data_IF_229495344540
#
_entry.id   IF_229495344540
#
_cell.length_a   1.000
_cell.length_b   1.000
_cell.length_c   1.000
_cell.angle_alpha   90.00
_cell.angle_beta   90.00
_cell.angle_gamma   90.00
#
_symmetry.space_group_name_H-M   'P 1'
#
loop_
_entity.id
_entity.type
_entity.pdbx_description
1 polymer ?
#
# COMPACT_ATOMS: atom_id res chain seq x y z
N UNK A 1 -11.43 -10.11 13.71
CA UNK A 1 -10.50 -8.72 13.38
C UNK A 1 -11.64 -8.01 12.72
N UNK A 2 -11.50 -6.36 13.71
CA UNK A 2 -12.05 -5.66 12.79
C UNK A 2 -11.26 -4.21 11.84
N UNK A 3 -11.30 -4.49 10.27
CA UNK A 3 -10.68 -3.93 9.71
C UNK A 3 -11.44 -2.78 9.44
N UNK A 4 -10.91 -1.27 8.82
CA UNK A 4 -11.60 0.06 9.04
C UNK A 4 -11.01 0.24 7.50
N UNK A 5 -11.85 0.71 6.56
CA UNK A 5 -11.53 1.13 5.03
C UNK A 5 -12.10 2.51 4.89
N UNK A 6 -10.79 3.70 4.88
CA UNK A 6 -11.17 4.77 4.56
C UNK A 6 -11.63 5.11 3.89
N UNK A 7 -12.58 6.03 3.54
CA UNK A 7 -13.34 6.59 1.89
C UNK A 7 -13.55 7.80 2.06
N UNK A 8 -12.18 8.45 1.34
CA UNK A 8 -11.87 9.93 0.69
C UNK A 8 -13.03 10.13 -0.69
N UNK A 9 -13.62 11.15 -0.47
CA UNK A 9 -14.46 11.78 -1.77
C UNK A 9 -13.26 11.43 -3.14
N UNK A 10 -13.96 10.78 -3.97
CA UNK A 10 -12.99 10.46 -5.20
C UNK A 10 -12.36 9.05 -4.75
N UNK A 11 -11.96 8.46 -3.61
CA UNK A 11 -11.20 7.00 -3.79
C UNK A 11 -12.37 5.68 -4.37
N UNK A 12 -12.04 5.37 -4.78
CA UNK A 12 -12.75 4.17 -6.02
C UNK A 12 -12.39 2.77 -5.92
N UNK A 13 -11.35 2.23 -4.61
CA UNK A 13 -10.50 1.22 -4.58
C UNK A 13 -11.55 0.25 -3.17
N UNK A 14 -12.27 0.98 -2.47
CA UNK A 14 -12.54 1.07 -1.25
C UNK A 14 -13.66 -0.31 -1.71
N UNK A 15 -14.43 -0.32 -2.01
CA UNK A 15 -15.03 -1.80 -2.63
C UNK A 15 -14.60 -2.84 -2.83
N UNK A 16 -13.24 -2.57 -3.41
CA UNK A 16 -12.55 -3.78 -3.74
C UNK A 16 -12.03 -4.46 -2.47
N UNK A 17 -10.96 -3.25 -1.81
CA UNK A 17 -10.59 -3.77 -0.52
C UNK A 17 -12.02 -3.98 0.75
N UNK A 18 -12.96 -3.86 0.56
CA UNK A 18 -14.04 -4.25 1.32
C UNK A 18 -14.93 -6.20 1.22
N UNK A 19 -14.79 -6.01 -0.04
CA UNK A 19 -15.02 -7.72 -0.48
C UNK A 19 -14.22 -8.46 -0.50
N UNK A 20 -12.80 -8.06 -0.37
CA UNK A 20 -11.38 -9.10 -0.03
C UNK A 20 -11.76 -9.14 1.53
N UNK A 21 -11.67 -8.35 2.16
CA UNK A 21 -11.67 -8.38 3.58
C UNK A 21 -12.88 -9.17 4.46
N UNK A 22 -13.96 -8.66 3.91
CA UNK A 22 -15.42 -9.27 3.89
C UNK A 22 -15.78 -10.51 3.92
N UNK A 23 -15.38 -10.73 2.33
CA UNK A 23 -16.10 -12.08 1.60
C UNK A 23 -15.45 -12.75 1.17
N UNK A 24 -13.77 -12.67 0.90
CA UNK A 24 -12.68 -13.33 0.51
C UNK A 24 -12.25 -13.92 1.99
N UNK A 25 -12.01 -13.14 2.91
CA UNK A 25 -10.87 -13.57 3.86
C UNK A 25 -11.66 -13.70 5.42
N UNK A 26 -13.35 -13.33 5.11
CA UNK A 26 -14.14 -13.32 6.13
C UNK A 26 -14.24 -12.73 7.26
N UNK A 27 -13.22 -12.02 7.23
CA UNK A 27 -12.90 -10.69 8.91
C UNK A 27 -14.02 -9.27 8.58
N UNK A 28 -14.49 -8.64 9.85
CA UNK A 28 -15.32 -8.04 10.00
C UNK A 28 -14.79 -6.55 9.53
N UNK A 29 -15.36 -5.68 9.03
CA UNK A 29 -15.18 -4.81 7.60
C UNK A 29 -16.14 -3.56 8.12
N UNK A 30 -16.01 -2.70 7.92
CA UNK A 30 -16.94 -1.16 7.94
C UNK A 30 -16.07 -0.33 7.42
N UNK A 31 -16.68 0.58 6.37
CA UNK A 31 -15.84 2.02 5.89
C UNK A 31 -16.26 2.71 7.07
N UNK A 32 -15.05 4.13 6.81
CA UNK A 32 -15.15 5.09 7.53
C UNK A 32 -14.43 6.36 6.91
N UNK A 33 -15.66 6.93 7.06
CA UNK A 33 -15.84 8.52 6.25
C UNK A 33 -14.46 9.46 6.53
N UNK A 34 -13.95 10.07 5.32
CA UNK A 34 -13.25 11.14 5.81
C UNK A 34 -13.08 12.04 6.49
N UNK A 35 -14.47 12.56 7.70
CA UNK A 35 -15.01 13.36 8.43
C UNK A 35 -15.17 12.89 9.37
N UNK A 36 -14.83 11.41 9.77
CA UNK A 36 -14.73 10.83 11.04
C UNK A 36 -13.64 10.98 11.82
N UNK A 37 -13.89 11.20 13.54
CA UNK A 37 -12.65 11.71 14.02
C UNK A 37 -12.77 10.56 15.29
N UNK A 38 -12.94 9.34 14.99
CA UNK A 38 -12.72 8.03 15.64
C UNK A 38 -12.09 6.79 14.50
N UNK A 39 -10.72 5.52 15.05
CA UNK A 39 -10.74 4.74 14.95
C UNK A 39 -11.26 3.59 16.09
N UNK A 40 -11.98 3.84 16.70
CA UNK A 40 -12.37 3.14 17.92
C UNK A 40 -13.08 1.40 17.59
N UNK A 41 -12.55 0.28 17.80
CA UNK A 41 -12.69 -0.92 17.69
C UNK A 41 -12.19 -1.03 16.42
N UNK A 42 -10.80 -0.58 15.69
CA UNK A 42 -10.24 -1.08 14.57
C UNK A 42 -9.09 -1.42 14.84
N UNK A 43 -9.07 -2.73 14.11
CA UNK A 43 -7.33 -3.50 14.46
C UNK A 43 -6.26 -2.85 13.69
N UNK A 44 -7.27 -2.72 11.94
CA UNK A 44 -6.24 -2.57 11.05
C UNK A 44 -7.35 -1.92 10.13
N UNK A 45 -6.13 -0.93 9.91
CA UNK A 45 -7.19 0.84 8.60
C UNK A 45 -6.19 -0.01 7.67
N UNK A 46 -7.12 0.22 6.52
CA UNK A 46 -6.82 0.18 5.01
C UNK A 46 -7.08 1.70 4.58
N UNK A 47 -6.11 2.35 3.69
CA UNK A 47 -5.72 3.61 2.87
C UNK A 47 -5.93 2.89 1.34
N UNK A 48 -7.58 2.88 0.87
CA UNK A 48 -7.40 2.43 -0.51
C UNK A 48 -7.17 3.48 -1.39
N UNK A 49 -6.91 2.84 -2.49
CA UNK A 49 -6.31 3.34 -4.20
C UNK A 49 -7.40 4.27 -4.17
N UNK A 50 -7.41 5.12 -5.52
CA UNK A 50 -8.14 6.21 -6.09
C UNK A 50 -7.99 7.19 -6.74
N UNK A 51 -8.41 8.44 -6.47
CA UNK A 51 -8.35 9.82 -6.98
C UNK A 51 -8.49 10.48 -5.93
N UNK A 52 -8.02 10.48 -4.73
CA UNK A 52 -9.01 11.33 -3.27
C UNK A 52 -9.10 12.62 -3.48
N UNK A 53 -9.82 13.46 -3.62
CA UNK A 53 -10.28 14.82 -3.78
C UNK A 53 -10.22 15.08 -5.23
N UNK A 54 -9.73 14.20 -6.40
CA UNK A 54 -9.16 14.27 -7.42
C UNK A 54 -7.71 14.61 -7.84
N UNK A 55 -7.07 14.64 -6.88
CA UNK A 55 -5.87 14.53 -6.88
C UNK A 55 -5.47 16.02 -7.34
N UNK A 56 -6.01 17.09 -6.58
CA UNK A 56 -6.03 18.11 -6.66
C UNK A 56 -4.61 18.80 -6.36
N UNK A 57 -4.09 19.64 -6.65
CA UNK A 57 -2.51 20.34 -5.92
C UNK A 57 -1.61 19.15 -5.82
N UNK A 58 -1.49 17.93 -5.80
CA UNK A 58 -1.22 16.82 -6.15
C UNK A 58 -1.27 15.49 -5.43
N UNK A 59 -1.24 14.29 -5.68
CA UNK A 59 -2.21 13.02 -4.95
C UNK A 59 -1.93 12.96 -3.75
N UNK A 60 -2.97 12.65 -3.29
CA UNK A 60 -3.06 12.79 -1.55
C UNK A 60 -2.91 13.79 -0.36
N UNK A 61 -2.44 14.78 -1.10
CA UNK A 61 -2.22 16.06 -0.29
C UNK A 61 -3.44 16.31 0.56
N UNK A 62 -4.55 16.60 -0.52
CA UNK A 62 -6.00 17.10 0.53
C UNK A 62 -6.66 16.00 1.68
N UNK A 63 -6.28 14.90 1.09
CA UNK A 63 -6.65 13.61 1.67
C UNK A 63 -5.80 13.96 3.19
N UNK A 64 -4.61 14.34 3.42
CA UNK A 64 -3.77 14.13 4.33
C UNK A 64 -3.95 15.38 5.27
N UNK A 65 -5.10 16.30 4.63
CA UNK A 65 -5.25 17.32 5.89
C UNK A 65 -6.98 16.92 6.12
N UNK A 66 -7.61 15.95 6.10
CA UNK A 66 -8.83 15.49 6.51
C UNK A 66 -9.04 15.07 7.96
N UNK A 67 -9.65 15.17 8.86
CA UNK A 67 -10.20 14.15 10.41
C UNK A 67 -9.62 12.80 10.28
N UNK A 68 -9.78 12.17 9.64
CA UNK A 68 -9.72 10.79 9.60
C UNK A 68 -7.95 10.73 9.58
N UNK A 69 -7.72 11.33 8.43
CA UNK A 69 -6.16 11.19 8.21
C UNK A 69 -5.03 11.58 9.68
N UNK A 70 -5.71 12.68 10.56
CA UNK A 70 -5.20 12.76 11.83
C UNK A 70 -4.92 11.83 12.87
N UNK A 71 -6.58 11.22 12.77
CA UNK A 71 -6.86 9.98 13.47
C UNK A 71 -6.02 8.61 12.88
N UNK A 72 -5.51 8.41 11.91
CA UNK A 72 -4.55 7.78 11.28
C UNK A 72 -3.34 7.52 12.10
N UNK A 73 -2.81 8.74 11.67
CA UNK A 73 -1.31 9.04 12.12
C UNK A 73 -1.73 8.71 13.63
N UNK A 74 -2.01 9.26 14.41
CA UNK A 74 -2.41 9.08 16.23
C UNK A 74 -2.85 7.30 16.18
N UNK A 75 -3.32 6.89 15.13
CA UNK A 75 -2.98 5.07 15.28
C UNK A 75 -1.90 4.52 15.08
N UNK A 76 -1.41 4.81 14.02
CA UNK A 76 -0.02 4.39 13.58
C UNK A 76 0.73 4.45 14.69
N UNK A 77 0.74 5.96 15.61
CA UNK A 77 1.76 5.79 16.53
C UNK A 77 1.72 5.23 17.59
N UNK A 78 0.85 4.63 18.03
CA UNK A 78 -0.09 3.85 19.31
C UNK A 78 -0.27 2.18 18.35
N UNK A 79 0.84 2.08 17.41
CA UNK A 79 1.29 0.67 16.92
C UNK A 79 0.08 0.10 16.37
N UNK A 80 -0.80 1.19 15.67
CA UNK A 80 -1.55 0.35 15.10
C UNK A 80 -1.29 -0.18 13.80
N UNK A 81 -1.96 -0.88 12.83
CA UNK A 81 -1.66 -1.39 11.77
C UNK A 81 -2.46 -0.62 10.50
N UNK A 82 -1.68 -0.68 9.50
CA UNK A 82 -2.41 0.70 8.63
C UNK A 82 -1.29 0.16 7.19
N UNK A 83 -2.47 -0.04 6.00
CA UNK A 83 -1.78 -0.02 4.77
C UNK A 83 -2.36 0.80 3.51
N UNK A 84 -1.53 1.40 3.23
CA UNK A 84 -1.93 2.13 2.16
C UNK A 84 -1.67 1.88 0.68
N UNK A 85 -2.72 1.93 -0.26
CA UNK A 85 -2.60 0.78 -1.47
C UNK A 85 -2.77 1.92 -2.42
N UNK A 86 -1.54 2.50 -3.45
CA UNK A 86 -1.49 2.97 -4.45
C UNK A 86 -1.85 4.70 -4.12
N UNK A 87 -3.29 5.35 -4.23
CA UNK A 87 -3.15 6.62 -3.34
C UNK A 87 -3.24 6.50 -2.36
N UNK A 88 -3.29 5.70 -1.14
CA UNK A 88 -3.59 5.40 0.12
C UNK A 88 -2.28 5.57 0.00
N UNK A 89 -0.68 4.96 -0.42
CA UNK A 89 0.89 5.19 0.18
C UNK A 89 1.50 6.43 -0.27
N UNK A 90 0.22 6.80 -1.04
CA UNK A 90 0.77 8.41 -1.33
C UNK A 90 -0.12 9.59 -0.27
N UNK A 91 -1.17 9.36 0.16
CA UNK A 91 -1.13 9.92 1.24
C UNK A 91 -0.66 9.30 2.82
N UNK A 92 -0.21 8.04 2.76
CA UNK A 92 0.83 7.68 4.06
C UNK A 92 2.33 8.78 3.84
N UNK A 93 2.35 9.20 2.47
CA UNK A 93 3.90 9.55 2.39
C UNK A 93 3.64 11.08 2.99
N UNK A 94 2.56 11.71 2.57
CA UNK A 94 2.06 12.90 3.02
C UNK A 94 1.99 13.26 4.47
N UNK A 95 1.48 12.42 5.23
CA UNK A 95 1.08 12.29 6.66
C UNK A 95 2.66 11.85 7.28
N UNK A 96 3.40 11.88 6.23
CA UNK A 96 4.99 11.14 7.08
C UNK A 96 4.82 10.09 7.76
N UNK A 97 4.08 9.43 7.81
CA UNK A 97 4.14 8.27 8.40
C UNK A 97 4.97 7.07 7.44
N UNK A 98 5.51 7.53 6.30
CA UNK A 98 6.13 6.55 5.49
C UNK A 98 7.37 7.82 4.61
N UNK A 99 8.83 7.64 4.56
CA UNK A 99 9.90 8.44 4.18
C UNK A 99 9.34 8.77 2.72
N UNK A 100 10.17 9.42 2.24
CA UNK A 100 10.23 9.78 0.82
C UNK A 100 8.72 10.86 0.17
N UNK A 101 8.66 10.44 -1.13
CA UNK A 101 7.54 11.00 -1.86
C UNK A 101 7.17 10.18 -3.13
N UNK A 102 5.81 10.18 -3.66
CA UNK A 102 5.81 9.70 -4.83
C UNK A 102 5.53 11.00 -5.74
N UNK A 103 5.79 10.80 -7.13
CA UNK A 103 6.14 11.77 -8.11
C UNK A 103 6.01 11.20 -9.44
N UNK A 104 5.62 12.14 -10.00
CA UNK A 104 4.66 11.36 -11.61
C UNK A 104 5.54 10.39 -12.22
N UNK A 105 4.94 9.69 -13.12
CA UNK A 105 5.90 8.41 -13.38
C UNK A 105 7.24 8.94 -14.50
N UNK A 106 7.88 8.37 -14.43
CA UNK A 106 9.03 8.78 -15.76
C UNK A 106 8.63 9.04 -17.17
N UNK A 107 7.51 8.11 -17.36
CA UNK A 107 7.14 8.23 -18.90
C UNK A 107 6.42 9.41 -18.76
N UNK A 108 5.70 10.01 -17.88
CA UNK A 108 4.66 10.95 -18.03
C UNK A 108 3.27 10.84 -17.98
N UNK A 109 3.40 9.33 -18.32
CA UNK A 109 1.65 8.49 -18.64
C UNK A 109 1.45 7.77 -17.40
N UNK A 110 -0.05 7.88 -17.34
CA UNK A 110 -0.66 6.96 -16.49
C UNK A 110 -0.39 5.49 -17.10
N UNK A 111 -0.43 4.51 -16.07
CA UNK A 111 0.21 2.80 -16.52
C UNK A 111 -0.98 2.24 -16.00
N UNK A 112 -1.39 1.58 -16.87
CA UNK A 112 -2.28 0.26 -15.92
C UNK A 112 -2.33 -0.59 -16.75
N UNK A 113 -1.26 -1.52 -15.97
CA UNK A 113 -0.90 -3.25 -16.49
C UNK A 113 -0.72 -4.14 -15.17
N UNK A 114 -0.92 -5.28 -15.97
CA UNK A 114 0.15 -6.39 -14.48
C UNK A 114 1.46 -6.15 -14.54
N UNK A 115 2.12 -6.60 -13.15
CA UNK A 115 3.89 -6.05 -13.35
C UNK A 115 3.75 -7.32 -12.06
N UNK A 116 5.10 -7.76 -11.89
CA UNK A 116 5.87 -8.30 -11.16
C UNK A 116 5.81 -7.40 -9.82
N UNK A 117 6.16 -8.40 -8.88
CA UNK A 117 6.87 -8.01 -7.83
C UNK A 117 7.34 -8.87 -6.97
N UNK A 118 8.63 -9.04 -6.68
CA UNK A 118 9.22 -9.83 -5.37
C UNK A 118 9.20 -9.02 -3.80
N UNK A 119 9.12 -10.17 -3.22
CA UNK A 119 9.34 -9.66 -1.66
C UNK A 119 10.79 -10.17 -1.37
N UNK A 120 11.03 -8.62 -0.93
CA UNK A 120 12.26 -8.31 -0.37
C UNK A 120 12.15 -8.35 1.07
N UNK A 121 11.37 -8.59 2.07
CA UNK A 121 11.72 -8.77 3.22
C UNK A 121 9.89 -9.97 3.66
N UNK A 122 10.04 -10.97 3.59
CA UNK A 122 9.17 -11.81 4.16
C UNK A 122 9.07 -12.25 5.49
N UNK A 123 9.75 -11.22 6.62
CA UNK A 123 9.66 -11.35 7.97
C UNK A 123 8.59 -10.27 8.79
N UNK A 124 7.74 -9.88 8.03
CA UNK A 124 6.90 -8.38 8.50
C UNK A 124 5.45 -9.11 8.56
N UNK A 125 4.72 -7.97 9.60
CA UNK A 125 3.01 -8.62 9.35
C UNK A 125 2.36 -8.35 8.41
N UNK A 126 3.15 -7.60 7.00
CA UNK A 126 2.59 -8.17 6.04
C UNK A 126 2.74 -9.13 5.21
N UNK A 127 3.41 -10.15 5.44
CA UNK A 127 4.45 -10.55 4.17
C UNK A 127 4.48 -12.36 4.68
N UNK A 128 4.88 -12.28 6.52
CA UNK A 128 4.70 -13.25 6.91
C UNK A 128 4.21 -14.85 5.97
N UNK A 129 3.59 -14.64 5.34
CA UNK A 129 2.59 -16.08 4.43
C UNK A 129 2.96 -16.04 2.69
N UNK A 130 4.11 -14.75 2.47
CA UNK A 130 4.80 -15.70 1.24
C UNK A 130 6.62 -16.38 2.02
N UNK A 131 7.17 -16.82 0.61
CA UNK A 131 8.17 -17.12 1.06
C UNK A 131 9.33 -15.84 0.46
N UNK A 132 10.60 -15.62 1.15
CA UNK A 132 11.16 -14.88 0.69
C UNK A 132 11.63 -15.13 -0.65
N UNK A 133 12.01 -14.08 -1.52
CA UNK A 133 12.07 -14.16 -2.95
C UNK A 133 11.17 -14.26 -3.62
N UNK A 134 10.00 -14.57 -3.27
CA UNK A 134 9.03 -14.82 -4.12
C UNK A 134 8.46 -13.68 -4.71
N UNK A 135 8.19 -14.25 -6.01
CA UNK A 135 7.24 -13.09 -7.10
C UNK A 135 6.31 -13.45 -7.35
N UNK A 136 5.56 -12.13 -7.10
CA UNK A 136 3.87 -12.12 -7.86
C UNK A 136 3.73 -11.33 -8.54
N UNK A 137 2.31 -11.84 -9.11
CA UNK A 137 2.27 -11.48 -10.48
C UNK A 137 0.86 -9.90 -10.10
N UNK A 138 0.64 -9.00 -10.44
CA UNK A 138 -0.04 -8.04 -9.49
C UNK A 138 -0.15 -7.07 -10.47
N UNK A 139 -1.49 -6.34 -10.58
CA UNK A 139 -1.47 -5.31 -11.70
C UNK A 139 -1.23 -3.76 -10.61
N UNK A 140 -0.81 -2.49 -11.66
CA UNK A 140 -0.74 -1.56 -10.96
C UNK A 140 -1.60 -0.81 -12.04
N UNK A 141 -2.57 0.92 -11.15
CA UNK A 141 -2.92 1.53 -11.90
C UNK A 141 -2.72 3.27 -11.55
N UNK A 142 -1.53 3.72 -12.08
CA UNK A 142 -1.38 5.06 -11.51
C UNK A 142 -0.95 6.06 -12.64
N UNK A 143 -0.80 7.73 -12.56
CA UNK A 143 -0.10 8.36 -12.87
C UNK A 143 1.22 8.93 -12.36
N UNK A 144 1.43 8.69 -10.98
CA UNK A 144 1.98 8.77 -10.04
C UNK A 144 2.69 7.95 -8.96
N UNK A 145 3.37 7.34 -9.52
CA UNK A 145 3.97 6.03 -8.60
C UNK A 145 5.92 5.70 -8.73
N UNK A 146 6.00 6.50 -8.94
CA UNK A 146 7.45 7.17 -9.56
C UNK A 146 8.35 7.57 -7.86
N UNK A 147 8.69 6.46 -6.88
CA UNK A 147 8.84 6.47 -5.51
C UNK A 147 10.37 7.22 -5.38
N UNK A 148 10.55 8.31 -4.80
CA UNK A 148 11.63 8.97 -4.43
C UNK A 148 11.84 9.03 -3.24
N UNK A 149 13.47 9.23 -2.93
CA UNK A 149 14.43 9.18 -1.51
C UNK A 149 15.30 10.01 -1.47
N UNK A 150 15.59 10.39 -0.68
CA UNK A 150 16.92 11.17 -0.59
C UNK A 150 17.93 9.94 -0.43
N UNK A 151 19.45 10.98 -0.65
CA UNK A 151 20.41 9.36 -0.83
C UNK A 151 20.52 8.81 0.87
N UNK A 152 20.17 9.63 1.85
CA UNK A 152 20.22 9.61 3.40
C UNK A 152 18.56 8.56 3.78
N UNK A 153 17.94 9.20 3.02
CA UNK A 153 17.13 8.27 3.45
C UNK A 153 17.04 6.85 3.07
N UNK A 154 17.17 6.86 1.71
CA UNK A 154 17.54 5.03 0.94
C UNK A 154 18.58 4.82 1.63
N UNK A 155 19.76 5.17 2.23
CA UNK A 155 20.77 4.78 3.23
C UNK A 155 20.26 3.81 4.44
N UNK A 156 19.26 4.57 5.48
CA UNK A 156 18.72 4.28 6.44
C UNK A 156 17.73 3.11 5.97
N UNK A 157 16.35 3.10 5.43
CA UNK A 157 15.58 2.29 5.11
C UNK A 157 16.21 0.73 4.63
N UNK A 158 17.64 1.08 3.56
CA UNK A 158 18.43 -0.26 3.44
C UNK A 158 18.78 -1.20 4.91
N UNK A 159 19.09 -0.38 5.54
CA UNK A 159 19.46 -0.85 6.78
C UNK A 159 18.55 -1.34 7.46
N UNK A 160 17.28 -0.85 8.01
CA UNK A 160 16.66 -1.40 8.37
C UNK A 160 15.87 -2.32 7.97
N UNK A 161 15.94 -2.48 6.67
CA UNK A 161 15.29 -3.47 6.03
C UNK A 161 13.77 -3.07 5.68
N UNK A 162 13.21 -1.97 5.43
CA UNK A 162 12.16 -1.16 5.29
C UNK A 162 11.46 -1.69 3.80
N UNK A 163 12.40 -2.06 2.66
CA UNK A 163 11.61 -2.26 1.07
C UNK A 163 11.47 -3.55 1.86
N UNK A 164 10.12 -3.75 1.68
CA UNK A 164 9.09 -4.81 1.21
C UNK A 164 8.69 -5.61 -0.10
N UNK A 165 8.67 -4.49 -0.51
CA UNK A 165 8.33 -5.17 -2.30
C UNK A 165 9.26 -4.07 -3.36
N UNK A 166 9.63 -5.04 -4.11
CA UNK A 166 10.44 -4.40 -5.28
C UNK A 166 10.15 -5.14 -6.68
N UNK A 167 9.30 -4.22 -8.12
CA UNK A 167 9.45 -4.42 -9.07
C UNK A 167 10.31 -5.26 -10.04
N UNK A 168 10.25 -6.67 -10.51
CA UNK A 168 10.63 -7.25 -11.21
C UNK A 168 10.48 -7.86 -12.06
N UNK A 169 11.48 -8.80 -12.79
CA UNK A 169 10.61 -9.82 -14.00
C UNK A 169 9.78 -10.63 -13.56
N UNK A 170 9.34 -11.97 -14.33
CA UNK A 170 8.94 -12.81 -13.89
C UNK A 170 9.77 -13.92 -13.27
N UNK A 171 10.92 -13.97 -13.74
CA UNK A 171 11.90 -14.68 -13.00
C UNK A 171 12.96 -13.79 -11.56
N UNK A 172 12.27 -12.80 -11.06
CA UNK A 172 12.15 -11.88 -10.03
C UNK A 172 13.39 -11.09 -10.40
N UNK A 173 14.14 -10.92 -11.27
CA UNK A 173 15.36 -9.93 -11.62
C UNK A 173 14.82 -8.37 -11.77
N UNK A 174 15.42 -7.67 -10.94
CA UNK A 174 15.87 -5.83 -10.53
C UNK A 174 15.87 -6.07 -12.06
N UNK A 175 15.25 -5.08 -12.86
CA UNK A 175 15.84 -4.20 -13.95
C UNK A 175 16.08 -2.73 -14.24
N UNK A 176 16.13 -1.77 -14.99
CA UNK A 176 15.32 -0.86 -15.42
C UNK A 176 14.04 -0.83 -16.72
N UNK A 177 14.36 -1.84 -17.02
CA UNK A 177 13.10 -2.70 -17.81
C UNK A 177 11.62 -3.09 -17.05
N UNK A 178 12.09 -3.55 -16.10
CA UNK A 178 11.23 -4.05 -14.78
C UNK A 178 10.43 -3.14 -14.04
N UNK A 179 11.33 -1.93 -13.98
CA UNK A 179 10.62 -0.80 -13.58
C UNK A 179 9.64 0.13 -14.32
N UNK A 180 7.98 -0.17 -13.62
CA UNK A 180 6.85 0.36 -14.27
C UNK A 180 7.18 2.03 -14.51
N UNK A 181 7.73 2.66 -13.69
CA UNK A 181 7.38 4.27 -12.87
C UNK A 181 8.57 4.83 -12.72
N UNK A 182 9.65 4.63 -12.84
CA UNK A 182 10.79 4.94 -12.80
C UNK A 182 11.22 5.23 -11.00
N UNK A 183 10.55 4.31 -10.26
CA UNK A 183 10.73 4.27 -8.54
C UNK A 183 12.70 3.91 -8.36
N UNK A 184 12.72 4.46 -7.55
CA UNK A 184 14.41 4.36 -7.07
C UNK A 184 14.76 2.74 -6.55
N UNK A 185 15.46 2.54 -6.72
CA UNK A 185 15.56 0.75 -6.52
C UNK A 185 14.75 -0.12 -6.74
N UNK A 186 13.65 -0.06 -8.06
CA UNK A 186 12.76 -0.29 -8.34
C UNK A 186 11.60 -0.63 -7.31
N UNK A 187 11.41 0.16 -5.69
CA UNK A 187 10.88 -0.30 -5.12
C UNK A 187 9.60 0.13 -5.06
N UNK A 188 8.48 -1.17 -5.40
CA UNK A 188 6.98 -1.13 -5.34
C UNK A 188 6.34 -0.52 -4.14
N UNK A 189 7.21 -1.00 -3.03
CA UNK A 189 6.23 -0.49 -1.43
C UNK A 189 7.37 -1.14 -0.29
N UNK A 190 7.13 -0.27 0.01
CA UNK A 190 7.77 0.05 1.94
C UNK A 190 7.38 -0.38 3.35
N UNK A 191 7.70 -0.34 4.02
CA UNK A 191 7.46 -0.12 5.70
C UNK A 191 7.92 0.84 6.19
N UNK A 192 7.11 1.59 7.71
CA UNK A 192 7.71 2.40 8.07
C UNK A 192 9.09 1.67 9.39
N UNK A 193 9.69 2.45 10.04
CA UNK A 193 10.61 2.10 11.03
C UNK A 193 10.17 0.97 11.81
N UNK A 194 9.02 0.92 12.79
CA UNK A 194 8.24 0.34 13.68
C UNK A 194 7.70 -0.58 12.58
N UNK A 195 7.44 -0.88 11.37
CA UNK A 195 6.89 -2.21 10.95
C UNK A 195 5.22 -2.50 10.91
N UNK A 196 4.72 -1.09 11.86
CA UNK A 196 3.49 -1.09 11.60
C UNK A 196 2.09 -0.58 10.20
N UNK A 197 3.33 0.22 9.81
CA UNK A 197 2.70 0.83 8.59
C UNK A 197 3.00 0.37 7.03
N UNK A 198 2.31 0.04 6.07
CA UNK A 198 3.13 -0.40 4.90
C UNK A 198 2.28 0.52 4.21
N UNK A 199 3.29 0.72 2.65
CA UNK A 199 2.99 1.67 2.02
C UNK A 199 3.11 0.71 0.21
N UNK A 200 2.35 0.76 -0.73
CA UNK A 200 2.51 -0.06 -1.97
C UNK A 200 1.47 0.47 -2.94
N UNK A 201 2.47 1.06 -4.21
CA UNK A 201 1.52 1.15 -5.66
C UNK A 201 0.55 0.14 -6.28
N UNK A 202 1.30 -1.56 -5.81
CA UNK A 202 0.12 -2.56 -6.84
C UNK A 202 -0.88 -2.86 -5.94
N UNK A 203 -2.14 -3.58 -6.53
CA UNK A 203 -3.41 -3.69 -6.04
C UNK A 203 -3.61 -5.13 -5.61
N UNK A 204 -2.84 -5.75 -4.48
CA UNK A 204 -3.39 -6.95 -3.87
C UNK A 204 -4.74 -7.14 -4.03
N UNK A 205 -5.88 -6.28 -3.95
CA UNK A 205 -6.86 -6.44 -3.69
C UNK A 205 -7.88 -7.00 -4.68
N UNK A 206 -7.06 -6.46 -5.88
CA UNK A 206 -7.59 -6.85 -7.50
C UNK A 206 -6.77 -8.28 -8.22
N UNK A 207 -6.27 -8.84 -7.43
CA UNK A 207 -5.69 -10.64 -7.03
C UNK A 207 -5.68 -11.44 -6.14
N UNK A 208 -6.87 -11.77 -5.64
CA UNK A 208 -7.31 -11.93 -3.92
C UNK A 208 -8.20 -13.18 -4.11
N UNK A 209 -8.47 -13.40 -5.70
CA UNK A 209 -9.33 -14.96 -5.38
C UNK A 209 -9.44 -14.87 -7.03
N UNK A 210 -9.39 -16.50 -7.12
CA UNK A 210 -9.63 -16.69 -8.77
C UNK A 210 -10.13 -16.41 -9.80
N UNK A 211 -11.62 -15.76 -9.53
CA UNK A 211 -12.04 -15.41 -10.64
C UNK A 211 -11.71 -14.26 -11.04
N UNK A 212 -10.60 -13.21 -10.54
CA UNK A 212 -9.99 -12.05 -11.19
C UNK A 212 -8.43 -12.14 -11.38
N UNK A 213 -8.52 -13.87 -11.77
CA UNK A 213 -7.76 -14.20 -12.87
C UNK A 213 -5.76 -14.93 -11.73
N UNK A 214 -6.27 -14.76 -10.75
CA UNK A 214 -5.03 -14.99 -9.17
C UNK A 214 -5.37 -14.80 -7.73
N UNK A 215 -4.59 -15.12 -7.12
CA UNK A 215 -4.48 -15.28 -5.73
C UNK A 215 -3.29 -14.60 -5.12
N UNK A 216 -2.55 -13.89 -5.85
CA UNK A 216 -1.47 -13.76 -5.53
C UNK A 216 -1.15 -12.85 -4.12
N UNK A 217 -2.23 -11.66 -4.46
CA UNK A 217 -2.38 -10.55 -2.99
C UNK A 217 -2.99 -11.04 -2.29
N UNK A 218 -4.11 -12.03 -1.48
CA UNK A 218 -4.59 -12.53 -0.87
C UNK A 218 -4.03 -12.80 0.23
N UNK A 219 -2.40 -13.04 0.41
CA UNK A 219 -1.80 -13.38 1.88
C UNK A 219 -0.86 -12.90 1.99
N UNK A 220 -1.09 -11.11 1.43
CA UNK A 220 -0.97 -9.82 2.60
C UNK A 220 -2.08 -9.55 3.30
N UNK A 221 -3.04 -9.79 3.23
CA UNK A 221 -4.35 -9.25 4.10
C UNK A 221 -4.17 -11.07 5.37
N UNK A 222 -4.22 -12.12 4.53
CA UNK A 222 -3.76 -13.14 5.60
C UNK A 222 -2.71 -12.70 6.35
N UNK A 223 -1.82 -12.41 6.06
CA UNK A 223 -0.32 -11.97 7.02
C UNK A 223 -1.09 -10.97 8.12
N UNK A 224 -1.58 -10.12 8.10
CA UNK A 224 -2.19 -9.05 8.41
C UNK A 224 -3.00 -10.27 9.88
N UNK A 225 -3.77 -10.44 8.90
CA UNK A 225 -5.23 -11.42 10.59
C UNK A 225 -4.22 -12.34 11.19
N UNK A 226 -2.97 -13.25 10.49
CA UNK A 226 -2.30 -13.88 11.38
C UNK A 226 -1.72 -13.11 12.03
N UNK A 227 -0.90 -12.28 11.96
CA UNK A 227 0.02 -11.23 12.26
C UNK A 227 -0.78 -11.13 14.12
N UNK A 228 -2.01 -10.41 13.93
CA UNK A 228 -2.71 -9.70 14.66
C UNK A 228 -3.98 -10.66 16.14
N UNK A 229 -4.02 -12.38 15.42
CA UNK A 229 -4.62 -13.00 16.17
C UNK A 229 -3.68 -13.30 17.40
#
# INVERSE_FOLDING_TARGET
>A
MNFGIIQFPGSNCEQDCFHVISNVIKQNCRYIWHDSKSLRGIDCVIVPGGFSYGDYLRTGAIAAQSKISYEIKEFAKRGGTVIGICNGFQILTELKLLPGVLLRNKSLNFVCKDTYIKIENSSTRFTQLYNQDAVIKIPIAHAEGNYYLTKKELSTIRKRNQIIFSYCDEFGISSETANPNGSILNIAGLSNEEGNVLGLMPHPERVSENILGSTDGINLFKSIVNFLN
#
